data_IF_106086207028
#
_entry.id   IF_106086207028
#
_cell.length_a   1.000
_cell.length_b   1.000
_cell.length_c   1.000
_cell.angle_alpha   90.00
_cell.angle_beta   90.00
_cell.angle_gamma   90.00
#
_symmetry.space_group_name_H-M   'P 1'
#
loop_
_entity.id
_entity.type
_entity.pdbx_description
1 polymer ?
#
# COMPACT_ATOMS: atom_id res chain seq x y z
N UNK A 1 -6.15 -0.54 14.03
CA UNK A 1 -6.33 -0.67 12.66
C UNK A 1 -6.54 -2.28 12.57
N UNK A 2 -7.75 -2.76 12.38
CA UNK A 2 -8.45 -3.71 11.42
C UNK A 2 -8.39 -4.05 10.39
N UNK A 3 -9.32 -4.85 9.84
CA UNK A 3 -9.93 -5.01 8.35
C UNK A 3 -10.55 -3.88 8.13
N UNK A 4 -11.86 -3.32 8.97
CA UNK A 4 -12.49 -2.25 8.62
C UNK A 4 -12.30 -0.97 8.31
N UNK A 5 -11.40 -0.91 9.49
CA UNK A 5 -10.78 0.13 9.98
C UNK A 5 -9.53 0.80 8.63
N UNK A 6 -8.71 -0.40 7.96
CA UNK A 6 -8.05 -0.36 7.01
C UNK A 6 -8.56 -0.30 5.39
N UNK A 7 -9.96 -0.40 5.42
CA UNK A 7 -10.82 -0.61 3.91
C UNK A 7 -11.13 1.43 3.89
N UNK A 8 -12.20 1.78 5.34
CA UNK A 8 -12.15 3.31 5.94
C UNK A 8 -10.98 4.16 5.26
N UNK A 9 -9.92 3.84 5.53
CA UNK A 9 -8.24 4.06 5.37
C UNK A 9 -8.44 4.65 4.07
N UNK A 10 -8.60 3.34 2.81
CA UNK A 10 -8.50 3.65 1.26
C UNK A 10 -9.46 4.50 1.13
N UNK A 11 -10.39 4.19 1.69
CA UNK A 11 -11.52 5.14 1.01
C UNK A 11 -11.52 6.62 1.22
N UNK A 12 -10.86 7.00 2.21
CA UNK A 12 -11.37 8.15 3.16
C UNK A 12 -10.26 9.09 1.89
N UNK A 13 -8.52 7.88 1.70
CA UNK A 13 -8.05 8.96 0.99
C UNK A 13 -8.12 8.54 -0.49
N UNK A 14 -9.17 8.06 -0.96
CA UNK A 14 -9.42 8.25 -2.40
C UNK A 14 -8.22 6.57 -3.21
N UNK A 15 -8.23 5.94 -2.45
CA UNK A 15 -6.71 5.06 -3.22
C UNK A 15 -8.00 3.48 -2.91
N UNK A 16 -7.27 3.18 -4.61
CA UNK A 16 -7.64 1.68 -4.83
C UNK A 16 -6.88 0.87 -4.20
N UNK A 17 -7.01 -0.73 -3.88
CA UNK A 17 -5.82 -1.43 -3.36
C UNK A 17 -4.98 -1.56 -4.65
N UNK A 18 -5.61 -1.65 -5.85
CA UNK A 18 -4.03 -1.28 -6.70
C UNK A 18 -3.62 -0.26 -6.72
N UNK A 19 -3.61 0.62 -6.57
CA UNK A 19 -2.47 1.93 -6.08
C UNK A 19 -1.47 2.10 -5.19
N UNK A 20 -2.38 1.51 -3.69
CA UNK A 20 -1.78 1.29 -2.62
C UNK A 20 -0.70 0.22 -2.44
N UNK A 21 -1.12 -1.40 -3.63
CA UNK A 21 0.04 -2.34 -3.45
C UNK A 21 0.67 -1.44 -4.47
N UNK A 22 1.03 -0.88 -5.75
CA UNK A 22 1.47 -0.18 -5.93
C UNK A 22 2.61 0.49 -5.34
N UNK A 23 2.09 1.51 -4.25
CA UNK A 23 2.92 2.01 -3.84
C UNK A 23 3.61 1.26 -2.53
N UNK A 24 3.53 -0.07 -2.52
CA UNK A 24 3.99 -0.77 -1.20
C UNK A 24 4.77 -1.39 -2.20
N UNK A 25 4.94 -1.56 -3.53
CA UNK A 25 5.76 -2.47 -4.09
C UNK A 25 5.49 -3.69 -4.16
N UNK A 26 4.84 -4.35 -3.30
CA UNK A 26 3.35 -5.11 -3.45
C UNK A 26 2.69 -5.76 -4.46
N UNK A 27 2.60 -7.19 -4.71
CA UNK A 27 1.52 -8.01 -5.47
C UNK A 27 0.20 -7.14 -5.57
N UNK A 28 -0.96 -6.85 -6.01
CA UNK A 28 -2.20 -6.50 -6.19
C UNK A 28 -2.89 -7.55 -4.55
N UNK A 29 -2.33 -8.87 -5.02
CA UNK A 29 -3.22 -9.87 -4.17
C UNK A 29 -2.98 -10.03 -2.94
N UNK A 30 -1.99 -8.92 -2.43
CA UNK A 30 -1.65 -8.75 -0.71
C UNK A 30 -2.44 -7.69 -0.09
N UNK A 31 -2.65 -6.57 -1.12
CA UNK A 31 -3.83 -5.51 0.09
C UNK A 31 -4.86 -5.92 -0.11
N UNK A 32 -5.82 -6.72 -1.48
CA UNK A 32 -6.94 -7.26 -0.74
C UNK A 32 -6.96 -8.35 -0.16
N UNK A 33 -6.52 -9.24 0.19
CA UNK A 33 -6.43 -10.15 1.69
C UNK A 33 -6.59 -8.95 3.17
N UNK A 34 -6.32 -8.12 2.73
CA UNK A 34 -6.44 -7.11 4.29
C UNK A 34 -7.65 -6.42 3.91
N UNK A 35 -8.29 -6.28 2.96
CA UNK A 35 -9.61 -5.54 2.85
C UNK A 35 -10.66 -6.54 2.89
N UNK A 36 -10.54 -8.16 3.08
CA UNK A 36 -11.77 -9.03 3.42
C UNK A 36 -12.30 -8.67 4.49
N UNK A 37 -13.41 -9.03 4.92
CA UNK A 37 -13.98 -9.53 6.18
C UNK A 37 -13.15 -10.75 6.96
N UNK A 38 -13.27 -10.54 8.46
CA UNK A 38 -12.29 -11.56 9.30
C UNK A 38 -12.38 -12.80 9.42
N UNK A 39 -14.14 -12.76 8.53
CA UNK A 39 -14.30 -14.51 8.38
C UNK A 39 -14.08 -15.03 6.95
N UNK A 40 -13.72 -14.36 5.75
CA UNK A 40 -13.35 -14.82 4.67
C UNK A 40 -11.93 -15.76 5.08
N UNK A 41 -12.09 -16.55 4.80
CA UNK A 41 -10.73 -17.72 4.53
C UNK A 41 -9.26 -17.57 3.81
N UNK A 42 -9.47 -16.60 2.68
CA UNK A 42 -8.34 -15.67 2.29
C UNK A 42 -7.81 -14.25 3.08
N UNK A 43 -8.81 -13.82 3.90
CA UNK A 43 -8.12 -12.92 5.06
C UNK A 43 -7.19 -13.09 5.89
N UNK A 44 -6.24 -12.06 5.63
CA UNK A 44 -5.09 -12.15 6.08
C UNK A 44 -5.33 -10.77 7.27
N UNK A 45 -4.82 -10.35 8.29
CA UNK A 45 -4.67 -9.64 9.21
C UNK A 45 -3.59 -8.49 8.73
N UNK A 46 -4.04 -6.88 8.66
CA UNK A 46 -2.93 -6.36 8.60
C UNK A 46 -1.84 -6.01 9.00
N UNK A 47 -0.62 -6.27 8.26
CA UNK A 47 0.35 -6.17 8.90
C UNK A 47 0.95 -4.97 9.64
N UNK A 48 1.71 -5.06 11.12
CA UNK A 48 2.26 -4.03 12.04
C UNK A 48 2.62 -2.88 11.11
N UNK A 49 3.84 -2.86 10.32
CA UNK A 49 4.38 -1.79 10.24
C UNK A 49 3.13 -1.07 9.06
N UNK A 50 2.22 -2.05 8.20
CA UNK A 50 1.28 -0.87 7.20
C UNK A 50 -0.03 0.02 8.15
N UNK A 51 0.02 -1.32 9.55
CA UNK A 51 -1.00 -0.22 10.61
C UNK A 51 -0.07 0.73 11.07
N UNK A 52 0.90 1.18 11.31
CA UNK A 52 1.97 2.08 11.95
C UNK A 52 1.57 3.53 10.77
N UNK A 53 1.95 2.79 9.38
CA UNK A 53 2.08 4.06 8.51
C UNK A 53 0.61 4.42 7.96
N UNK A 54 -0.29 3.81 8.42
CA UNK A 54 -1.77 4.71 7.68
C UNK A 54 -2.33 5.29 9.40
N UNK A 55 -1.92 5.01 10.21
CA UNK A 55 -1.71 6.21 11.01
C UNK A 55 -1.14 7.67 11.33
N UNK A 56 0.42 7.17 10.49
CA UNK A 56 1.07 8.32 11.07
C UNK A 56 0.65 8.73 9.75
N UNK A 57 0.07 8.79 8.47
CA UNK A 57 -0.24 9.08 7.35
C UNK A 57 -1.20 9.84 7.54
N UNK A 58 -2.25 9.49 8.74
CA UNK A 58 -3.34 10.10 9.03
C UNK A 58 -3.72 11.31 9.60
N UNK A 59 -2.29 11.07 10.03
CA UNK A 59 -1.16 12.81 11.59
C UNK A 59 -0.69 13.45 10.63
N UNK A 60 -0.04 13.12 9.09
CA UNK A 60 0.78 14.10 8.63
C UNK A 60 -0.24 14.60 8.21
N UNK A 61 0.15 16.34 7.82
CA UNK A 61 -0.21 17.51 7.17
C UNK A 61 -0.41 17.41 6.17
N UNK A 62 -1.19 18.05 5.56
CA UNK A 62 -1.90 17.58 3.63
C UNK A 62 -0.47 17.94 3.09
N UNK A 63 0.63 18.76 3.23
CA UNK A 63 1.62 19.70 2.63
C UNK A 63 2.45 17.89 2.62
N UNK A 64 2.74 17.22 3.49
CA UNK A 64 3.76 15.91 3.92
C UNK A 64 3.39 15.10 2.93
N UNK A 65 1.60 14.96 2.96
CA UNK A 65 1.17 13.91 2.39
C UNK A 65 1.42 13.99 0.68
N UNK A 66 1.34 15.35 0.50
CA UNK A 66 1.54 15.39 -1.12
C UNK A 66 2.78 15.47 -1.27
N UNK A 67 3.62 16.05 -1.01
CA UNK A 67 4.94 15.75 -0.70
C UNK A 67 5.59 14.15 -1.28
N UNK A 68 4.85 13.71 0.28
CA UNK A 68 5.08 11.72 -0.20
C UNK A 68 4.42 11.16 -1.46
N UNK A 69 3.28 11.36 -2.19
CA UNK A 69 2.47 10.79 -3.06
C UNK A 69 3.18 11.45 -4.36
N UNK A 70 3.59 12.43 -4.51
CA UNK A 70 4.70 12.85 -5.43
C UNK A 70 5.89 12.56 -6.01
N UNK A 71 6.76 12.11 -4.42
CA UNK A 71 7.97 11.48 -4.38
C UNK A 71 7.60 10.16 -4.81
N UNK A 72 6.53 9.41 -4.62
CA UNK A 72 6.59 7.97 -4.73
C UNK A 72 5.94 7.61 -6.00
N UNK A 73 5.35 9.00 -7.29
CA UNK A 73 4.91 8.88 -7.92
C UNK A 73 6.43 8.87 -8.92
N UNK A 74 7.21 10.01 -8.55
CA UNK A 74 8.17 10.17 -9.08
C UNK A 74 9.57 8.80 -9.03
N UNK A 75 9.31 8.37 -8.25
CA UNK A 75 10.29 7.29 -7.75
C UNK A 75 9.73 5.71 -8.29
N UNK A 76 8.61 5.90 -8.57
CA UNK A 76 7.95 4.54 -9.50
C UNK A 76 8.30 4.23 -10.71
N UNK A 77 9.14 4.91 -11.04
CA UNK A 77 10.22 4.69 -12.78
C UNK A 77 11.23 4.17 -12.41
N UNK A 78 12.02 3.73 -11.43
CA UNK A 78 13.19 3.81 -11.06
C UNK A 78 13.58 2.08 -10.74
N UNK A 79 12.84 1.27 -9.86
CA UNK A 79 13.11 -0.11 -9.92
C UNK A 79 12.68 -0.93 -10.88
N UNK A 80 13.63 -0.75 -11.97
CA UNK A 80 13.94 -1.76 -12.93
C UNK A 80 14.70 -2.72 -12.05
N UNK A 81 13.70 -3.94 -12.14
CA UNK A 81 15.13 -4.94 -11.64
C UNK A 81 16.23 -5.31 -12.62
N UNK A 82 17.50 -5.40 -12.36
CA UNK A 82 18.61 -5.55 -13.17
C UNK A 82 18.65 -7.09 -12.95
N UNK A 83 17.34 -8.08 -13.30
CA UNK A 83 17.65 -9.39 -12.95
C UNK A 83 18.85 -9.81 -14.48
N UNK A 84 20.11 -10.17 -14.21
CA UNK A 84 20.22 -11.11 -15.00
C UNK A 84 21.03 -11.31 -16.50
N UNK A 85 22.23 -10.95 -16.86
CA UNK A 85 23.19 -11.42 -17.51
C UNK A 85 23.07 -13.14 -17.92
N UNK A 86 22.77 -12.96 -19.41
CA UNK A 86 22.78 -14.32 -19.49
C UNK A 86 23.27 -14.35 -21.31
N UNK A 87 24.07 -14.11 -21.90
CA UNK A 87 24.08 -15.02 -23.26
C UNK A 87 25.36 -15.73 -23.53
N UNK A 88 24.64 -16.83 -23.56
CA UNK A 88 25.00 -17.70 -24.19
C UNK A 88 24.35 -18.05 -25.88
#
# INVERSE_FOLDING_TARGET
MDHMQFAAFLERHQLTQVEFAAWLGTEKGTVWRWTLPPDDKNSRAVPLGIRAFCIAYDLMSPRLRDQLVKRLKSGGAGVRREKETGHE
#
